data_IF_697483165335
#
_entry.id   IF_697483165335
#
_cell.length_a   1.000
_cell.length_b   1.000
_cell.length_c   1.000
_cell.angle_alpha   90.00
_cell.angle_beta   90.00
_cell.angle_gamma   90.00
#
_symmetry.space_group_name_H-M   'P 1'
#
loop_
_entity.id
_entity.type
_entity.pdbx_description
1 polymer ?
#
# COMPACT_ATOMS: atom_id res chain seq x y z
N UNK A 1 12.70 -15.45 -14.29
CA UNK A 1 11.32 -14.35 -14.74
C UNK A 1 11.53 -13.65 -13.59
N UNK A 2 11.59 -12.11 -14.18
CA UNK A 2 11.92 -10.86 -13.14
C UNK A 2 10.64 -10.81 -12.30
N UNK A 3 10.86 -10.42 -10.65
CA UNK A 3 9.62 -10.43 -9.65
C UNK A 3 9.14 -8.85 -10.26
N UNK A 4 7.38 -8.50 -9.97
CA UNK A 4 6.54 -7.27 -10.44
C UNK A 4 7.98 -6.21 -9.20
N UNK A 5 7.93 -6.39 -8.22
CA UNK A 5 8.32 -5.98 -7.17
C UNK A 5 10.09 -5.81 -6.57
N UNK A 6 10.33 -6.34 -8.02
CA UNK A 6 11.99 -6.71 -7.23
C UNK A 6 12.82 -5.40 -6.68
N UNK A 7 12.52 -4.43 -7.76
CA UNK A 7 13.16 -3.23 -7.24
C UNK A 7 13.02 -2.78 -6.24
N UNK A 8 12.01 -2.63 -5.22
CA UNK A 8 11.74 -2.95 -3.88
C UNK A 8 11.87 -3.17 -2.92
N UNK A 9 12.39 -4.75 -3.09
CA UNK A 9 12.48 -5.92 -2.74
C UNK A 9 14.16 -5.69 -2.58
N UNK A 10 14.70 -5.69 -3.38
CA UNK A 10 16.41 -5.53 -3.49
C UNK A 10 17.01 -4.07 -2.64
N UNK A 11 16.03 -3.00 -2.71
CA UNK A 11 16.25 -2.20 -1.76
C UNK A 11 16.33 -2.21 -0.24
N UNK A 12 14.75 -3.24 -0.22
CA UNK A 12 14.60 -3.57 1.42
C UNK A 12 16.08 -4.50 1.85
N UNK A 13 15.89 -5.04 0.77
CA UNK A 13 16.86 -6.16 1.79
C UNK A 13 18.74 -5.35 1.84
N UNK A 14 18.55 -4.46 1.01
CA UNK A 14 20.24 -3.61 1.36
C UNK A 14 20.06 -2.73 2.29
N UNK A 15 18.89 -2.49 3.18
CA UNK A 15 18.11 -2.20 4.18
C UNK A 15 18.70 -3.50 5.56
N UNK A 16 18.07 -3.98 5.09
CA UNK A 16 17.93 -5.30 6.04
C UNK A 16 19.25 -6.12 6.52
N UNK A 17 20.01 -5.62 5.58
CA UNK A 17 21.67 -6.17 5.56
C UNK A 17 22.82 -5.07 6.78
N UNK A 18 22.30 -4.20 7.03
CA UNK A 18 22.86 -3.43 7.99
C UNK A 18 22.41 -3.60 9.36
N UNK A 19 23.64 -4.17 9.94
CA UNK A 19 23.21 -4.29 11.32
C UNK A 19 23.76 -2.86 12.45
N UNK A 20 22.93 -2.87 13.32
CA UNK A 20 23.22 -2.21 14.76
C UNK A 20 24.77 -2.39 15.00
N UNK A 21 25.40 -3.35 14.55
CA UNK A 21 27.30 -3.67 15.22
C UNK A 21 28.21 -2.27 14.08
N UNK A 22 27.36 -2.05 13.46
CA UNK A 22 28.30 -1.51 12.42
C UNK A 22 28.22 0.63 12.81
N UNK A 23 27.00 0.86 13.70
CA UNK A 23 27.52 2.09 13.95
C UNK A 23 28.48 1.91 15.54
N UNK A 24 28.00 0.77 16.15
CA UNK A 24 28.45 0.87 17.15
C UNK A 24 30.24 0.36 17.57
N UNK A 25 30.60 -0.26 16.56
CA UNK A 25 32.12 -0.65 16.22
C UNK A 25 33.12 0.88 16.02
N UNK A 26 32.06 1.81 14.93
CA UNK A 26 32.58 3.03 14.68
C UNK A 26 32.97 4.10 15.76
N UNK A 27 32.37 3.52 17.29
CA UNK A 27 32.37 4.57 17.93
C UNK A 27 33.42 3.95 19.17
N UNK A 28 34.39 2.68 18.66
CA UNK A 28 35.31 2.64 19.79
C UNK A 28 36.44 2.58 18.81
N UNK A 29 36.76 2.25 17.74
CA UNK A 29 37.85 2.62 16.94
C UNK A 29 38.49 3.83 16.52
N UNK A 30 39.67 3.89 16.71
CA UNK A 30 39.96 5.59 16.38
C UNK A 30 39.76 6.71 17.27
N UNK A 31 40.72 7.00 18.19
CA UNK A 31 40.95 8.26 18.66
C UNK A 31 41.37 8.93 17.90
N UNK A 32 40.15 10.46 17.45
CA UNK A 32 41.00 11.98 17.72
C UNK A 32 40.12 12.77 17.94
N UNK A 33 40.01 13.88 18.79
CA UNK A 33 38.66 14.27 19.92
C UNK A 33 38.12 15.49 18.80
N UNK A 34 38.13 15.55 17.10
CA UNK A 34 37.92 16.36 16.25
C UNK A 34 37.11 16.04 15.39
N UNK A 35 36.00 15.10 15.40
CA UNK A 35 35.25 15.71 14.30
C UNK A 35 33.99 14.70 14.81
N UNK A 36 33.37 14.47 16.01
CA UNK A 36 31.98 13.81 16.01
C UNK A 36 30.60 14.92 16.06
N UNK A 37 30.85 15.00 14.85
CA UNK A 37 29.50 16.16 14.19
C UNK A 37 28.71 14.72 13.81
N UNK A 38 28.51 14.13 14.76
CA UNK A 38 27.27 13.05 14.73
C UNK A 38 26.19 12.82 13.23
N UNK A 39 26.68 12.24 12.22
CA UNK A 39 26.30 12.16 11.16
C UNK A 39 24.59 12.03 11.04
N UNK A 40 24.11 12.80 10.58
CA UNK A 40 22.73 12.94 11.03
C UNK A 40 22.39 12.11 9.13
N UNK A 41 21.38 10.86 9.91
CA UNK A 41 21.27 9.86 8.49
C UNK A 41 21.32 10.91 7.34
N UNK A 42 21.76 10.64 6.48
CA UNK A 42 21.04 10.76 4.85
C UNK A 42 19.81 10.21 4.57
N UNK A 43 19.26 10.84 4.79
CA UNK A 43 17.66 10.60 4.15
C UNK A 43 17.38 10.88 2.50
N UNK A 44 17.89 9.84 1.67
CA UNK A 44 18.13 9.63 0.47
C UNK A 44 16.83 9.85 -0.45
N UNK A 45 15.96 10.40 0.48
CA UNK A 45 14.54 9.92 -0.31
C UNK A 45 13.81 11.47 -1.19
N UNK A 46 14.79 11.93 -1.66
CA UNK A 46 14.13 12.71 -2.77
C UNK A 46 14.56 12.86 -4.16
N UNK A 47 15.29 11.68 -4.72
CA UNK A 47 15.75 11.12 -5.77
C UNK A 47 14.55 10.90 -6.65
N UNK A 48 13.85 11.85 -7.10
CA UNK A 48 13.08 12.01 -8.03
C UNK A 48 13.31 11.25 -9.39
N UNK A 49 14.27 11.07 -10.06
CA UNK A 49 14.61 9.88 -11.06
C UNK A 49 14.35 8.70 -10.49
N UNK A 50 14.85 8.32 -8.99
CA UNK A 50 14.65 6.79 -9.14
C UNK A 50 13.64 6.43 -8.11
N UNK A 51 12.65 7.28 -7.55
CA UNK A 51 10.74 7.16 -7.51
C UNK A 51 10.16 7.16 -9.01
N UNK A 52 10.62 7.19 -10.10
CA UNK A 52 9.96 7.41 -11.07
C UNK A 52 10.38 6.32 -11.89
N UNK A 53 12.01 5.66 -11.23
CA UNK A 53 12.35 4.72 -12.40
C UNK A 53 11.30 3.22 -11.45
N UNK A 54 11.28 3.38 -10.12
CA UNK A 54 10.64 2.43 -9.56
C UNK A 54 9.18 2.10 -9.69
N UNK A 55 8.56 3.77 -9.97
CA UNK A 55 7.33 3.57 -10.62
C UNK A 55 7.03 3.13 -11.68
N UNK A 56 7.92 3.18 -13.42
CA UNK A 56 8.05 2.63 -14.43
C UNK A 56 8.46 1.34 -14.20
N UNK A 57 8.97 0.69 -13.51
CA UNK A 57 9.09 -0.60 -13.02
C UNK A 57 7.92 -1.82 -12.70
N UNK A 58 6.97 -1.11 -12.39
CA UNK A 58 5.15 -1.71 -11.88
C UNK A 58 4.55 -1.56 -13.48
N UNK A 59 4.80 -0.88 -14.53
CA UNK A 59 3.88 -1.00 -15.87
C UNK A 59 3.43 -1.99 -16.23
N UNK A 60 4.17 -3.37 -15.31
CA UNK A 60 3.42 -4.29 -16.11
C UNK A 60 1.77 -4.53 -15.85
N UNK A 61 1.34 -3.65 -14.68
CA UNK A 61 0.05 -2.85 -13.72
C UNK A 61 -0.85 -2.95 -15.20
N UNK A 62 -0.18 -2.06 -16.15
CA UNK A 62 -1.27 -0.98 -17.18
C UNK A 62 -1.40 -1.79 -17.72
N UNK A 63 -1.12 -3.33 -18.32
CA UNK A 63 -1.94 -4.27 -18.78
C UNK A 63 -3.50 -4.90 -18.43
N UNK A 64 -3.34 -4.05 -17.26
CA UNK A 64 -4.04 -4.91 -16.37
C UNK A 64 -5.57 -3.72 -16.31
N UNK A 65 -5.06 -2.61 -16.04
CA UNK A 65 -6.19 -1.61 -16.18
C UNK A 65 -6.55 -1.30 -17.30
N UNK A 66 -5.55 -0.68 -18.59
CA UNK A 66 -6.15 -0.51 -19.83
C UNK A 66 -6.49 1.34 -19.35
N UNK A 67 -5.98 1.79 -18.05
CA UNK A 67 -6.14 2.97 -17.92
C UNK A 67 -4.53 3.81 -17.74
N UNK A 68 -4.35 5.23 -18.53
CA UNK A 68 -3.49 6.05 -18.42
C UNK A 68 -2.65 5.96 -17.07
N UNK A 69 -1.12 5.51 -17.06
CA UNK A 69 -1.34 5.68 -15.77
C UNK A 69 -0.70 6.99 -15.50
N UNK A 70 -0.98 7.31 -14.30
CA UNK A 70 -0.24 8.89 -13.94
C UNK A 70 0.58 9.00 -12.49
N UNK A 71 1.89 9.13 -12.90
CA UNK A 71 2.89 9.87 -11.86
C UNK A 71 2.34 11.25 -11.15
N UNK A 72 2.06 11.39 -10.00
CA UNK A 72 1.49 12.39 -8.98
C UNK A 72 1.78 12.13 -8.19
N UNK A 73 3.12 13.09 -7.81
CA UNK A 73 3.69 13.58 -6.83
C UNK A 73 2.78 14.11 -5.63
N UNK A 74 1.57 14.47 -5.68
CA UNK A 74 0.65 15.26 -5.18
C UNK A 74 -0.43 14.68 -3.92
N UNK A 75 -0.25 14.86 -2.78
CA UNK A 75 -0.65 14.22 -1.61
C UNK A 75 -2.00 14.93 -1.10
N UNK A 76 -3.52 14.68 -0.94
CA UNK A 76 -4.08 15.67 -0.62
C UNK A 76 -5.55 15.49 -1.19
N UNK A 77 -5.56 16.35 -1.88
CA UNK A 77 -7.23 16.74 -2.46
C UNK A 77 -7.69 16.57 -3.77
N UNK A 78 -8.03 15.41 -4.00
CA UNK A 78 -8.51 14.50 -5.00
C UNK A 78 -8.93 15.81 -6.10
N UNK A 79 -8.27 15.35 -7.35
CA UNK A 79 -8.27 16.72 -8.22
C UNK A 79 -10.13 16.78 -8.85
N UNK A 80 -10.70 16.02 -8.64
CA UNK A 80 -12.19 16.25 -8.76
C UNK A 80 -12.94 17.13 -7.81
N UNK A 81 -12.30 17.59 -6.91
CA UNK A 81 -12.80 18.00 -5.37
C UNK A 81 -11.54 19.03 -5.09
N UNK A 82 -10.93 19.43 -5.32
CA UNK A 82 -9.51 20.43 -4.81
C UNK A 82 -9.69 22.10 -4.90
N UNK A 83 -11.48 22.31 -5.71
CA UNK A 83 -11.69 23.06 -5.85
C UNK A 83 -12.70 23.54 -4.65
N UNK A 84 -12.88 22.72 -4.22
CA UNK A 84 -13.67 23.07 -2.40
C UNK A 84 -12.96 23.74 -1.27
N UNK A 85 -11.27 23.63 -1.78
CA UNK A 85 -10.38 24.20 -0.92
C UNK A 85 -10.52 25.78 -0.67
N UNK A 86 -10.60 26.17 0.89
CA UNK A 86 -11.24 27.46 1.28
C UNK A 86 -12.45 27.93 0.80
N UNK A 87 -13.27 26.73 0.83
CA UNK A 87 -15.18 27.47 0.25
C UNK A 87 -15.46 27.49 1.45
N UNK A 88 -16.74 27.86 1.66
CA UNK A 88 -18.20 27.52 2.44
C UNK A 88 -18.86 25.90 1.71
N UNK A 89 -18.76 25.31 0.52
CA UNK A 89 -20.01 24.66 0.03
C UNK A 89 -19.19 23.72 -0.40
N UNK A 90 -19.82 22.64 -0.10
CA UNK A 90 -19.85 21.13 -0.48
C UNK A 90 -21.07 20.49 -1.91
N UNK A 91 -20.26 18.84 -2.01
CA UNK A 91 -21.41 18.46 -2.97
C UNK A 91 -21.24 16.93 -2.79
N UNK A 92 -22.03 16.45 -3.23
CA UNK A 92 -22.33 15.39 -2.99
C UNK A 92 -21.54 14.10 -4.31
N UNK A 93 -20.65 13.76 -4.12
CA UNK A 93 -20.32 12.74 -4.88
C UNK A 93 -20.01 11.24 -4.46
N UNK A 94 -20.10 10.39 -5.56
CA UNK A 94 -19.55 8.52 -4.58
C UNK A 94 -17.89 8.49 -4.32
N UNK A 95 -17.54 7.87 -3.95
CA UNK A 95 -16.02 7.67 -3.65
C UNK A 95 -15.86 6.13 -3.09
N UNK A 96 -14.78 5.40 -3.38
CA UNK A 96 -14.20 4.21 -3.28
C UNK A 96 -13.28 4.59 -1.73
N UNK A 97 -13.20 4.61 -0.37
CA UNK A 97 -12.53 4.75 0.50
C UNK A 97 -11.86 3.10 0.67
N UNK A 98 -10.17 3.48 0.57
CA UNK A 98 -9.10 2.53 0.84
C UNK A 98 -8.20 3.01 2.20
N UNK A 99 -8.28 2.10 3.37
CA UNK A 99 -7.17 2.50 4.29
C UNK A 99 -6.05 1.30 3.99
N UNK A 100 -4.88 1.39 4.06
CA UNK A 100 -3.69 0.97 4.50
C UNK A 100 -2.69 0.57 5.63
N UNK A 101 -2.79 -0.23 6.42
CA UNK A 101 -1.94 -0.13 7.92
C UNK A 101 -0.64 -1.41 7.27
N UNK A 102 0.34 -0.89 7.93
CA UNK A 102 1.43 -1.72 7.83
C UNK A 102 1.54 -2.72 9.43
N UNK A 103 1.02 -3.65 9.29
CA UNK A 103 1.33 -4.40 10.31
C UNK A 103 2.51 -4.62 11.07
N UNK A 104 3.06 -4.74 12.20
CA UNK A 104 4.06 -5.38 12.85
C UNK A 104 5.69 -4.68 12.32
N UNK A 105 5.75 -3.33 11.57
CA UNK A 105 6.68 -2.34 11.34
C UNK A 105 7.44 -2.58 12.61
N UNK A 106 6.77 -2.18 13.87
CA UNK A 106 7.63 -1.71 14.98
C UNK A 106 8.42 -2.53 15.87
N UNK A 107 7.75 -4.28 15.62
CA UNK A 107 8.67 -5.05 15.29
C UNK A 107 10.07 -4.60 15.16
N UNK A 108 10.58 -4.34 13.70
CA UNK A 108 11.74 -3.84 13.63
C UNK A 108 12.77 -3.37 14.46
N UNK A 109 12.44 -2.25 15.27
CA UNK A 109 13.18 -1.72 16.22
C UNK A 109 13.90 -2.53 16.87
N UNK A 110 13.16 -3.75 17.38
CA UNK A 110 14.20 -5.15 17.84
C UNK A 110 15.49 -4.98 17.41
N UNK A 111 15.29 -5.04 15.96
CA UNK A 111 17.06 -5.29 15.60
C UNK A 111 17.84 -3.84 14.60
N UNK A 112 16.77 -3.19 14.07
CA UNK A 112 17.23 -1.75 13.20
C UNK A 112 17.02 -0.92 13.98
N UNK A 113 18.24 -0.04 13.69
CA UNK A 113 18.36 1.33 14.10
C UNK A 113 16.91 2.61 13.27
N UNK A 114 16.75 3.78 14.02
CA UNK A 114 15.22 4.29 13.40
C UNK A 114 15.33 4.53 12.09
N UNK A 115 15.92 5.43 11.54
CA UNK A 115 17.12 5.29 10.34
C UNK A 115 16.44 4.30 8.84
N UNK A 116 17.21 2.75 9.84
CA UNK A 116 16.99 1.95 9.01
C UNK A 116 15.18 1.56 8.80
N UNK A 117 14.81 1.12 9.86
CA UNK A 117 13.24 0.86 9.62
C UNK A 117 12.66 1.93 9.53
N UNK A 118 13.14 3.25 9.18
CA UNK A 118 12.42 4.34 8.56
C UNK A 118 12.89 3.76 6.64
N UNK A 119 13.79 3.45 6.53
CA UNK A 119 14.47 2.69 4.98
C UNK A 119 13.23 1.72 4.61
N UNK A 120 13.17 1.04 5.69
CA UNK A 120 12.37 -0.44 5.08
C UNK A 120 10.50 0.25 5.09
N UNK A 121 10.03 0.67 5.96
CA UNK A 121 8.69 1.30 6.28
C UNK A 121 8.22 2.25 4.84
N UNK A 122 9.62 3.15 4.51
CA UNK A 122 9.00 4.06 3.37
C UNK A 122 9.00 3.10 1.89
N UNK A 123 10.34 2.35 1.76
CA UNK A 123 10.14 1.42 0.49
C UNK A 123 8.87 0.75 0.26
N UNK A 124 8.40 0.24 1.68
CA UNK A 124 6.62 -0.72 1.34
C UNK A 124 5.62 0.50 1.21
N UNK A 125 5.56 1.76 1.88
CA UNK A 125 4.59 2.70 1.57
C UNK A 125 4.87 3.17 0.18
N UNK A 126 6.06 3.21 -0.25
CA UNK A 126 6.18 3.66 -1.86
C UNK A 126 6.09 2.80 -3.21
N UNK A 127 5.71 1.38 -2.59
CA UNK A 127 5.28 0.31 -3.20
C UNK A 127 4.00 0.70 -2.98
N UNK A 128 3.08 0.67 -2.22
CA UNK A 128 2.35 0.82 -2.15
C UNK A 128 1.32 2.41 -2.65
N UNK A 129 2.15 3.33 -2.94
CA UNK A 129 1.40 4.58 -3.44
C UNK A 129 1.74 4.35 -4.63
N UNK A 130 2.77 3.63 -5.47
CA UNK A 130 2.76 3.88 -7.02
C UNK A 130 1.75 2.49 -7.49
N UNK A 131 1.94 1.72 -6.49
CA UNK A 131 0.96 0.75 -6.97
C UNK A 131 -0.65 1.23 -7.37
N UNK A 132 -1.35 2.20 -6.14
CA UNK A 132 -2.10 2.75 -6.04
C UNK A 132 -2.19 3.61 -7.89
N UNK A 133 -1.21 4.38 -8.26
CA UNK A 133 -1.64 5.43 -9.12
C UNK A 133 -1.35 4.43 -10.57
N UNK A 134 -1.12 3.16 -10.43
CA UNK A 134 -1.15 2.13 -11.71
C UNK A 134 -3.08 2.44 -11.86
N UNK A 135 -3.66 1.84 -10.87
CA UNK A 135 -4.52 1.74 -10.52
C UNK A 135 -5.74 3.14 -10.38
N UNK A 136 -5.43 4.33 -10.77
CA UNK A 136 -5.98 5.44 -10.68
C UNK A 136 -6.76 5.97 -9.65
N UNK A 137 -5.69 5.49 -8.28
CA UNK A 137 -6.08 6.30 -6.50
C UNK A 137 -5.53 7.26 -6.63
N UNK A 138 -5.67 7.53 -5.68
CA UNK A 138 -5.38 9.12 -5.21
C UNK A 138 -5.03 9.01 -4.17
N UNK A 139 -3.58 9.56 -3.62
CA UNK A 139 -3.34 9.31 -2.03
C UNK A 139 -3.85 10.73 -1.28
N UNK A 140 -4.85 10.38 -0.37
CA UNK A 140 -5.20 11.90 0.41
C UNK A 140 -4.61 11.35 1.75
N UNK A 141 -3.95 10.71 2.60
CA UNK A 141 -3.03 11.01 3.57
C UNK A 141 -2.30 10.06 3.45
N UNK A 142 -1.08 10.27 4.38
CA UNK A 142 0.28 9.67 4.78
C UNK A 142 -0.25 9.41 6.45
N UNK A 143 -0.50 7.89 7.10
CA UNK A 143 -0.83 8.23 8.86
C UNK A 143 0.12 7.02 8.99
N UNK A 144 1.61 7.56 9.52
CA UNK A 144 2.81 6.70 9.87
C UNK A 144 3.04 5.66 8.34
N UNK A 145 3.19 4.36 8.96
CA UNK A 145 3.42 4.12 7.75
C UNK A 145 2.19 3.65 6.69
N UNK A 146 0.96 4.10 7.57
CA UNK A 146 -0.82 3.48 6.55
C UNK A 146 -0.95 4.84 5.52
N UNK A 147 -1.58 3.84 4.81
CA UNK A 147 -2.05 4.92 3.79
C UNK A 147 -3.48 5.25 3.85
N UNK A 148 -4.42 6.74 3.49
CA UNK A 148 -6.10 6.35 2.94
C UNK A 148 -6.06 7.22 1.95
N UNK A 149 -6.08 6.27 0.57
CA UNK A 149 -6.45 6.43 -0.33
C UNK A 149 -8.68 6.58 -1.35
N UNK A 150 -8.27 7.36 -2.16
CA UNK A 150 -9.87 7.41 -2.50
C UNK A 150 -9.14 6.71 -4.36
N UNK A 151 -10.21 6.55 -4.52
CA UNK A 151 -10.73 5.80 -5.89
C UNK A 151 -11.91 6.13 -6.48
N UNK A 152 -12.08 6.58 -7.65
CA UNK A 152 -12.89 7.26 -8.82
C UNK A 152 -13.12 8.68 -8.80
N UNK A 153 -14.40 9.72 -8.34
CA UNK A 153 -14.45 10.86 -8.93
C UNK A 153 -14.90 11.05 -10.42
N UNK A 154 -14.81 12.48 -10.22
CA UNK A 154 -15.35 13.03 -11.89
C UNK A 154 -14.77 12.14 -13.27
N UNK A 155 -15.87 11.69 -13.78
CA UNK A 155 -15.07 11.36 -15.22
C UNK A 155 -14.97 9.27 -14.95
N UNK A 156 -14.56 8.94 -14.10
CA UNK A 156 -14.85 7.42 -14.09
C UNK A 156 -15.87 6.85 -12.95
N UNK A 157 -15.98 5.43 -14.05
CA UNK A 157 -17.65 4.79 -13.11
C UNK A 157 -17.43 4.16 -12.07
N UNK A 158 -18.51 4.05 -11.15
CA UNK A 158 -18.40 3.64 -9.87
C UNK A 158 -17.68 1.89 -10.04
N UNK A 159 -18.14 1.59 -10.85
CA UNK A 159 -17.97 -0.11 -11.61
C UNK A 159 -16.29 0.01 -11.39
N UNK A 160 -15.72 0.51 -12.38
CA UNK A 160 -13.92 0.76 -12.41
C UNK A 160 -13.31 1.31 -11.03
N UNK A 161 -14.07 2.33 -10.90
CA UNK A 161 -13.71 2.63 -9.17
C UNK A 161 -13.57 1.50 -7.88
N UNK A 162 -14.15 0.88 -7.94
CA UNK A 162 -14.79 -0.64 -6.96
C UNK A 162 -13.36 -1.36 -7.60
N UNK A 163 -13.10 -2.02 -8.64
CA UNK A 163 -12.55 -2.67 -9.46
C UNK A 163 -10.85 -2.41 -9.01
N UNK A 164 -10.66 -0.79 -9.80
CA UNK A 164 -9.56 -0.69 -9.19
C UNK A 164 -8.97 -0.59 -7.75
N UNK A 165 -9.75 -0.49 -6.96
CA UNK A 165 -9.35 -0.53 -5.88
C UNK A 165 -8.90 -1.84 -4.99
N UNK A 166 -10.11 -2.79 -5.77
CA UNK A 166 -9.91 -4.35 -5.31
C UNK A 166 -8.89 -4.49 -5.76
N UNK A 167 -8.06 -4.55 -6.83
CA UNK A 167 -6.77 -4.81 -7.62
C UNK A 167 -5.81 -4.16 -6.74
N UNK A 168 -5.67 -3.29 -6.49
CA UNK A 168 -4.77 -2.22 -5.99
C UNK A 168 -4.68 -3.14 -4.74
N UNK A 169 -5.53 -2.94 -3.67
CA UNK A 169 -5.31 -3.93 -2.64
C UNK A 169 -5.03 -4.73 -2.61
N UNK A 170 -5.16 -6.01 -3.80
CA UNK A 170 -4.54 -7.08 -3.87
C UNK A 170 -3.22 -7.19 -4.06
N UNK A 171 -2.58 -6.36 -5.31
CA UNK A 171 -1.31 -6.17 -5.56
C UNK A 171 -0.55 -5.88 -4.52
N UNK A 172 -0.98 -4.89 -3.45
CA UNK A 172 -0.04 -4.24 -2.35
C UNK A 172 0.19 -5.59 -1.28
N UNK A 173 -1.35 -6.57 -1.24
CA UNK A 173 -0.90 -7.57 -0.26
C UNK A 173 0.24 -8.72 -0.84
N UNK A 174 -0.20 -8.75 -2.25
CA UNK A 174 0.36 -9.89 -3.07
C UNK A 174 2.43 -9.19 -2.78
N UNK A 175 2.36 -8.28 -2.75
CA UNK A 175 3.96 -7.50 -2.89
C UNK A 175 4.43 -8.07 -1.35
N UNK A 176 3.54 -7.48 -0.16
CA UNK A 176 4.24 -7.90 1.23
C UNK A 176 4.16 -9.58 2.00
N UNK A 177 3.00 -10.02 0.99
CA UNK A 177 2.84 -11.56 1.43
C UNK A 177 3.92 -12.17 0.55
N UNK A 178 4.03 -12.17 -0.31
CA UNK A 178 4.96 -13.15 -0.93
C UNK A 178 6.57 -12.59 -1.91
N UNK A 179 6.75 -11.25 -2.02
CA UNK A 179 8.12 -10.71 -2.65
C UNK A 179 8.95 -10.45 -1.37
N UNK A 180 8.27 -10.13 -0.21
CA UNK A 180 9.04 -9.65 0.88
C UNK A 180 9.32 -10.79 2.19
N UNK A 181 8.41 -12.04 1.79
CA UNK A 181 8.59 -12.84 2.87
C UNK A 181 9.71 -13.39 2.92
N UNK A 182 10.51 -13.57 2.09
CA UNK A 182 11.25 -14.56 2.12
C UNK A 182 12.70 -13.61 2.80
N UNK A 183 12.62 -12.54 2.21
CA UNK A 183 13.74 -11.25 2.78
C UNK A 183 13.29 -11.48 4.30
N UNK A 184 12.17 -11.30 5.29
CA UNK A 184 12.23 -11.05 6.54
C UNK A 184 12.45 -12.66 7.08
N UNK A 185 12.14 -13.61 6.84
CA UNK A 185 12.57 -15.10 7.23
C UNK A 185 14.05 -15.12 7.25
N UNK A 186 15.03 -15.03 6.06
CA UNK A 186 16.32 -15.49 5.92
C UNK A 186 16.69 -14.44 6.73
N UNK A 187 16.19 -13.10 7.25
CA UNK A 187 17.24 -12.66 8.29
C UNK A 187 16.65 -12.70 9.69
N UNK A 188 16.09 -13.34 9.83
CA UNK A 188 15.17 -13.58 11.62
C UNK A 188 14.57 -12.65 12.08
N UNK A 189 14.17 -12.03 10.90
CA UNK A 189 13.41 -10.73 11.71
C UNK A 189 11.76 -10.81 11.40
N UNK A 190 11.06 -9.81 12.57
CA UNK A 190 9.74 -9.99 12.56
C UNK A 190 9.26 -9.75 10.92
N UNK A 191 8.28 -10.60 11.04
CA UNK A 191 7.60 -10.63 9.30
C UNK A 191 6.47 -9.09 9.19
N UNK A 192 6.72 -8.12 8.68
CA UNK A 192 5.80 -7.29 8.12
C UNK A 192 4.62 -7.70 7.50
N UNK A 193 2.99 -7.05 7.95
CA UNK A 193 2.15 -7.26 6.96
C UNK A 193 1.04 -6.29 6.96
N UNK A 194 0.12 -6.32 5.75
CA UNK A 194 -0.46 -5.35 5.60
C UNK A 194 -1.97 -5.61 6.21
N UNK A 195 -2.69 -4.44 6.52
CA UNK A 195 -4.28 -4.61 6.67
C UNK A 195 -4.83 -3.92 5.78
N UNK A 196 -6.07 -4.13 5.09
CA UNK A 196 -6.31 -3.42 4.40
C UNK A 196 -8.13 -2.97 4.51
N UNK A 197 -8.99 -1.98 4.35
CA UNK A 197 -10.01 -1.93 4.43
C UNK A 197 -10.67 -1.29 3.38
N UNK A 198 -11.76 -0.98 2.65
CA UNK A 198 -12.26 -0.81 1.43
C UNK A 198 -13.61 -0.38 1.72
N UNK A 199 -14.12 0.78 1.26
CA UNK A 199 -16.05 0.54 1.28
C UNK A 199 -16.07 2.02 0.35
N UNK A 200 -17.53 1.47 -0.65
CA UNK A 200 -17.91 2.41 -1.25
C UNK A 200 -19.28 3.21 -0.71
N UNK A 201 -18.74 4.53 -0.77
CA UNK A 201 -19.96 5.31 -0.50
C UNK A 201 -20.33 6.01 -1.69
N UNK A 202 -21.64 5.65 -1.85
CA UNK A 202 -22.42 6.36 -3.02
C UNK A 202 -23.06 8.10 -3.16
N UNK A 203 -23.20 8.41 -4.20
CA UNK A 203 -23.49 9.89 -3.97
C UNK A 203 -24.21 10.71 -3.31
N UNK A 204 -24.83 10.30 -2.61
CA UNK A 204 -25.87 10.86 -1.74
C UNK A 204 -25.55 10.24 0.01
N UNK A 205 -24.41 9.29 0.08
CA UNK A 205 -23.78 9.26 1.22
C UNK A 205 -22.72 9.52 1.78
N UNK A 206 -22.00 10.04 0.52
CA UNK A 206 -20.87 11.33 0.24
C UNK A 206 -20.43 12.22 0.22
N UNK A 207 -21.02 13.28 1.08
CA UNK A 207 -20.24 14.77 1.35
C UNK A 207 -18.98 14.99 0.89
N UNK A 208 -18.42 15.86 0.11
CA UNK A 208 -17.44 16.33 -0.51
C UNK A 208 -17.02 17.70 0.34
N UNK A 209 -16.34 18.62 1.01
CA UNK A 209 -16.45 19.55 1.61
C UNK A 209 -14.72 19.95 2.10
N UNK A 210 -14.82 21.26 2.45
CA UNK A 210 -13.37 21.71 3.01
C UNK A 210 -13.82 21.33 4.59
N UNK A 211 -12.79 20.91 5.30
CA UNK A 211 -12.74 20.54 7.16
C UNK A 211 -11.47 21.28 7.11
N UNK A 212 -11.24 21.95 8.83
CA UNK A 212 -10.57 22.88 8.86
C UNK A 212 -10.26 24.21 8.82
N UNK A 213 -9.33 24.53 9.64
CA UNK A 213 -9.29 26.24 9.45
C UNK A 213 -8.33 26.52 8.93
N UNK A 214 -7.75 27.54 7.91
CA UNK A 214 -7.00 27.92 6.81
C UNK A 214 -6.27 26.79 6.17
N UNK A 215 -4.46 27.30 5.82
CA UNK A 215 -4.03 25.78 5.66
C UNK A 215 -3.64 24.70 6.25
N UNK A 216 -4.84 24.73 7.63
CA UNK A 216 -4.45 23.61 8.46
C UNK A 216 -6.47 22.85 8.20
N UNK A 217 -6.28 22.73 6.78
CA UNK A 217 -7.48 22.22 5.90
C UNK A 217 -7.31 21.79 5.00
N UNK A 218 -8.44 20.40 4.90
CA UNK A 218 -8.19 19.28 3.43
C UNK A 218 -9.63 19.50 2.64
N UNK A 219 -9.46 19.28 1.30
CA UNK A 219 -10.61 18.79 1.17
C UNK A 219 -10.87 17.15 1.20
N UNK A 220 -11.89 16.86 1.95
CA UNK A 220 -11.77 14.94 2.42
C UNK A 220 -13.92 15.06 2.18
N UNK A 221 -14.06 13.66 2.13
CA UNK A 221 -15.71 13.04 2.58
C UNK A 221 -15.83 13.11 4.08
N UNK A 222 -17.13 14.02 3.92
CA UNK A 222 -18.19 13.20 5.53
C UNK A 222 -18.88 11.87 4.86
N UNK A 223 -18.37 10.75 5.29
CA UNK A 223 -19.46 9.36 4.42
C UNK A 223 -19.11 8.42 5.75
N UNK A 224 -20.31 7.68 6.05
CA UNK A 224 -20.22 6.72 7.22
C UNK A 224 -19.37 5.84 6.17
N UNK A 225 -19.53 5.48 4.76
CA UNK A 225 -18.62 4.67 4.52
C UNK A 225 -16.90 5.04 4.37
N UNK A 226 -16.73 5.84 4.77
CA UNK A 226 -15.13 6.32 4.61
C UNK A 226 -14.83 5.80 5.94
N UNK A 227 -15.80 6.16 6.66
CA UNK A 227 -15.53 5.79 8.31
C UNK A 227 -15.30 4.35 8.94
N UNK A 228 -16.27 3.14 8.07
CA UNK A 228 -16.35 2.04 8.33
C UNK A 228 -14.98 1.23 7.27
N UNK A 229 -14.36 1.83 6.42
CA UNK A 229 -13.10 1.38 5.58
C UNK A 229 -12.29 0.97 6.33
N UNK A 230 -12.16 2.04 7.49
CA UNK A 230 -10.71 2.26 8.63
C UNK A 230 -11.18 1.45 9.44
N UNK A 231 -12.58 1.07 9.78
CA UNK A 231 -12.90 -0.05 10.47
C UNK A 231 -12.63 -1.16 9.99
N UNK A 232 -12.94 -1.41 9.05
CA UNK A 232 -12.63 -2.93 8.20
C UNK A 232 -11.51 -3.31 8.22
N UNK A 233 -10.34 -1.98 7.92
CA UNK A 233 -8.73 -2.36 7.98
C UNK A 233 -8.54 -2.87 9.33
N UNK A 234 -9.46 -2.34 10.83
CA UNK A 234 -8.90 -2.75 11.57
C UNK A 234 -9.06 -3.92 12.13
N UNK A 235 -10.25 -4.83 11.14
CA UNK A 235 -10.69 -6.15 10.98
C UNK A 235 -10.02 -6.94 10.38
N UNK A 236 -9.20 -6.52 9.70
CA UNK A 236 -8.05 -7.52 8.71
C UNK A 236 -7.40 -8.25 9.78
N UNK A 237 -7.55 -9.73 9.30
CA UNK A 237 -5.66 -10.38 9.54
C UNK A 237 -4.61 -10.00 8.41
N UNK A 238 -3.28 -10.69 9.11
CA UNK A 238 -2.18 -10.00 8.45
C UNK A 238 -2.64 -10.61 7.08
N UNK A 239 -2.15 -9.47 6.05
CA UNK A 239 -2.45 -9.38 4.95
C UNK A 239 -3.79 -10.25 3.92
N UNK A 240 -4.44 -9.35 5.10
CA UNK A 240 -6.14 -9.51 5.04
C UNK A 240 -6.68 -8.16 4.38
N UNK A 241 -7.61 -8.09 3.52
CA UNK A 241 -8.36 -7.40 3.04
C UNK A 241 -10.42 -7.41 3.62
N UNK A 242 -10.61 -6.45 4.40
CA UNK A 242 -11.73 -6.52 4.50
C UNK A 242 -12.66 -5.16 4.16
N UNK A 243 -13.82 -5.69 3.83
CA UNK A 243 -14.18 -4.97 2.34
C UNK A 243 -16.06 -4.70 3.06
N UNK A 244 -17.17 -3.65 2.83
CA UNK A 244 -17.93 -3.38 3.31
C UNK A 244 -19.14 -4.29 2.48
N UNK A 245 -20.57 -4.11 2.49
CA UNK A 245 -21.25 -4.44 1.91
C UNK A 245 -21.75 -3.51 0.69
N UNK A 246 -21.40 -2.47 0.08
CA UNK A 246 -21.65 -1.62 -0.71
C UNK A 246 -20.72 -2.10 -1.96
N UNK A 247 -19.85 -2.71 -2.00
CA UNK A 247 -18.76 -3.54 -2.86
C UNK A 247 -19.32 -4.95 -3.63
N UNK A 248 -19.70 -5.04 -2.93
CA UNK A 248 -20.60 -6.31 -3.48
C UNK A 248 -21.25 -6.25 -4.89
N UNK A 249 -22.16 -5.48 -4.81
CA UNK A 249 -23.19 -5.51 -5.79
C UNK A 249 -21.91 -4.83 -7.18
N UNK A 250 -21.13 -4.53 -7.37
CA UNK A 250 -20.43 -4.39 -8.60
C UNK A 250 -19.55 -5.74 -8.59
N UNK A 251 -19.52 -6.86 -7.82
CA UNK A 251 -19.13 -8.24 -8.09
C UNK A 251 -20.20 -8.99 -8.37
N UNK A 252 -21.51 -9.35 -8.81
CA UNK A 252 -22.10 -10.00 -8.90
C UNK A 252 -21.80 -11.43 -9.31
N UNK A 253 -21.16 -11.76 -10.00
CA UNK A 253 -21.00 -13.40 -10.83
C UNK A 253 -19.30 -13.40 -9.61
N UNK A 254 -19.04 -13.10 -8.59
CA UNK A 254 -17.88 -13.39 -8.00
C UNK A 254 -18.41 -13.30 -6.37
N UNK A 255 -19.24 -13.52 -5.86
CA UNK A 255 -19.31 -13.32 -4.64
C UNK A 255 -18.96 -14.37 -3.48
N UNK A 256 -18.30 -15.38 -4.35
CA UNK A 256 -17.42 -16.14 -3.75
C UNK A 256 -16.26 -16.08 -3.29
N UNK A 257 -15.92 -15.02 -4.07
CA UNK A 257 -14.58 -13.81 -3.42
C UNK A 257 -15.11 -13.37 -1.71
N UNK A 258 -15.98 -13.48 -1.57
CA UNK A 258 -16.39 -12.48 -0.32
C UNK A 258 -16.97 -13.06 0.60
N UNK A 259 -16.08 -13.35 1.82
CA UNK A 259 -16.92 -14.23 2.72
C UNK A 259 -17.23 -13.08 3.99
N UNK A 260 -18.33 -13.53 4.26
CA UNK A 260 -19.04 -12.83 5.65
C UNK A 260 -18.06 -12.63 6.99
N UNK A 261 -18.27 -11.82 7.07
CA UNK A 261 -17.23 -11.73 8.50
C UNK A 261 -17.61 -11.24 9.44
N UNK A 262 -17.98 -10.96 10.60
CA UNK A 262 -18.08 -10.52 12.36
C UNK A 262 -17.30 -9.44 12.71
N UNK A 263 -17.95 -8.43 13.11
CA UNK A 263 -17.16 -7.67 13.74
C UNK A 263 -17.20 -7.52 14.50
N UNK A 264 -15.94 -7.84 15.17
CA UNK A 264 -15.09 -7.92 16.60
C UNK A 264 -14.82 -6.67 17.13
N UNK A 265 -15.14 -6.42 18.24
CA UNK A 265 -14.97 -5.28 19.30
C UNK A 265 -14.73 -5.36 20.47
N UNK A 266 -13.91 -4.91 21.31
CA UNK A 266 -13.75 -4.86 22.62
C UNK A 266 -13.70 -6.75 23.08
N UNK A 267 -13.75 -7.72 22.64
CA UNK A 267 -13.84 -8.72 22.71
C UNK A 267 -15.02 -9.85 22.17
N UNK A 268 -16.45 -8.83 22.08
CA UNK A 268 -17.55 -9.09 20.95
C UNK A 268 -17.54 -9.74 19.89
N UNK A 269 -18.25 -10.63 19.43
CA UNK A 269 -18.73 -10.33 18.21
C UNK A 269 -20.06 -9.89 17.70
N UNK A 270 -19.88 -9.41 16.86
CA UNK A 270 -21.37 -8.54 16.55
C UNK A 270 -21.76 -9.00 14.69
N UNK A 271 -22.98 -9.05 14.38
CA UNK A 271 -23.43 -9.63 13.13
C UNK A 271 -23.18 -8.28 12.02
N UNK A 272 -23.24 -6.67 12.81
CA UNK A 272 -22.79 -6.04 11.56
C UNK A 272 -21.70 -4.42 12.40
N UNK A 273 -20.99 -4.43 11.17
CA UNK A 273 -20.10 -3.86 11.48
C UNK A 273 -20.70 -2.07 12.17
N UNK A 274 -22.04 -1.50 11.40
CA UNK A 274 -22.75 -0.82 11.75
C UNK A 274 -24.34 -1.19 11.94
N UNK A 275 -24.84 -0.35 12.65
CA UNK A 275 -26.47 -0.39 12.82
C UNK A 275 -27.02 0.60 13.31
N UNK A 276 -28.33 1.01 12.51
CA UNK A 276 -28.99 2.36 13.38
C UNK A 276 -30.35 1.47 13.75
N UNK A 277 -30.55 1.33 14.96
CA UNK A 277 -32.01 -0.09 15.17
C UNK A 277 -33.24 1.20 14.81
N UNK A 278 -33.34 2.33 14.67
CA UNK A 278 -34.42 2.88 14.45
C UNK A 278 -34.72 3.05 13.19
N UNK A 279 -33.52 3.10 12.41
CA UNK A 279 -33.59 3.14 10.70
C UNK A 279 -33.92 1.44 9.93
N UNK A 280 -33.81 0.52 11.03
CA UNK A 280 -33.47 -0.71 10.50
C UNK A 280 -32.47 -1.21 9.56
N UNK A 281 -31.46 0.32 9.77
CA UNK A 281 -30.05 0.02 8.80
C UNK A 281 -29.20 -0.63 9.40
N UNK A 282 -28.81 -1.77 8.68
CA UNK A 282 -27.82 -2.94 8.85
C UNK A 282 -26.71 -3.24 7.78
N UNK A 283 -25.97 -3.35 8.63
CA UNK A 283 -24.49 -2.80 7.87
C UNK A 283 -23.10 -3.74 7.81
N UNK A 284 -23.08 -4.60 6.73
CA UNK A 284 -22.10 -5.90 7.06
C UNK A 284 -20.69 -5.68 6.55
N UNK A 285 -19.75 -6.52 6.84
CA UNK A 285 -18.49 -6.21 6.18
C UNK A 285 -18.41 -7.49 5.97
N UNK A 286 -16.87 -8.28 5.17
CA UNK A 286 -16.97 -9.54 4.30
C UNK A 286 -15.32 -9.56 4.01
N UNK A 287 -14.46 -10.74 4.14
CA UNK A 287 -12.82 -10.57 4.00
C UNK A 287 -12.85 -11.35 2.79
N UNK A 288 -12.32 -10.50 1.67
CA UNK A 288 -12.34 -10.67 0.22
C UNK A 288 -10.62 -11.51 -0.09
N UNK A 289 -10.97 -12.66 -0.61
CA UNK A 289 -10.42 -13.45 -1.04
C UNK A 289 -9.10 -13.04 -2.40
N UNK A 290 -8.66 -12.03 -1.79
CA UNK A 290 -7.56 -11.43 -3.33
C UNK A 290 -6.88 -12.06 -3.76
N UNK A 291 -6.42 -13.10 -3.42
CA UNK A 291 -5.65 -14.28 -3.96
C UNK A 291 -6.11 -15.23 -5.03
N UNK A 292 -7.37 -15.36 -4.51
CA UNK A 292 -8.32 -16.03 -5.71
C UNK A 292 -8.96 -15.02 -6.86
N UNK A 293 -8.88 -13.68 -6.76
CA UNK A 293 -9.69 -12.76 -7.51
C UNK A 293 -7.93 -12.81 -8.04
N UNK A 294 -7.13 -12.27 -7.72
CA UNK A 294 -5.67 -12.29 -8.45
C UNK A 294 -5.61 -13.03 -9.60
N UNK A 295 -5.79 -14.03 -9.41
CA UNK A 295 -5.25 -15.82 -9.65
C UNK A 295 -6.10 -16.08 -10.86
N UNK A 296 -7.69 -15.77 -10.52
CA UNK A 296 -9.00 -15.52 -11.74
C UNK A 296 -9.05 -14.45 -12.85
N UNK A 297 -8.21 -13.86 -12.47
CA UNK A 297 -8.41 -12.11 -13.01
C UNK A 297 -7.97 -12.76 -15.09
N UNK A 298 -8.28 -12.71 -15.63
CA UNK A 298 -8.23 -13.06 -17.27
C UNK A 298 -6.91 -12.34 -18.13
N UNK A 299 -6.71 -11.13 -17.35
CA UNK A 299 -4.70 -11.00 -17.56
C UNK A 299 -3.86 -11.53 -16.81
N UNK A 300 -3.95 -12.48 -16.06
CA UNK A 300 -3.20 -12.79 -14.91
C UNK A 300 -2.70 -14.16 -14.90
N UNK A 301 -1.58 -14.72 -15.50
CA UNK A 301 -1.58 -16.23 -15.21
C UNK A 301 -0.68 -16.35 -13.86
N UNK A 302 -0.45 -17.87 -13.83
CA UNK A 302 0.20 -18.32 -12.15
C UNK A 302 1.73 -18.85 -12.98
N UNK A 303 2.32 -18.76 -12.48
CA UNK A 303 3.71 -19.26 -12.95
C UNK A 303 4.36 -20.71 -12.21
N UNK A 304 2.82 -21.37 -11.85
CA UNK A 304 3.44 -22.52 -11.56
C UNK A 304 3.81 -22.32 -10.08
N UNK A 305 4.69 -21.79 -9.51
CA UNK A 305 5.01 -21.84 -8.15
C UNK A 305 3.95 -20.81 -6.74
N UNK A 306 3.30 -20.21 -7.85
CA UNK A 306 2.57 -19.31 -6.57
C UNK A 306 2.40 -17.85 -7.00
N UNK A 307 3.46 -17.35 -7.60
CA UNK A 307 3.77 -16.34 -8.39
C UNK A 307 2.78 -16.08 -9.83
N UNK A 308 2.50 -14.24 -9.71
CA UNK A 308 2.09 -13.90 -10.93
C UNK A 308 2.29 -13.44 -12.07
N UNK A 309 2.23 -13.72 -12.67
CA UNK A 309 2.65 -13.73 -14.58
C UNK A 309 1.76 -12.43 -15.03
N UNK A 310 2.58 -11.33 -15.48
CA UNK A 310 1.82 -10.45 -16.42
C UNK A 310 2.12 -10.14 -17.90
N UNK A 311 1.12 -10.10 -18.93
CA UNK A 311 1.49 -9.68 -20.40
C UNK A 311 2.53 -9.17 -20.30
N UNK A 312 2.96 -8.20 -19.91
CA UNK A 312 4.45 -7.53 -20.54
C UNK A 312 5.41 -7.16 -19.62
N UNK A 313 5.85 -7.43 -20.39
CA UNK A 313 7.48 -6.98 -19.78
C UNK A 313 7.96 -6.07 -19.16
N UNK A 314 8.39 -6.54 -17.36
CA UNK A 314 8.50 -5.72 -16.51
C UNK A 314 10.06 -4.69 -17.39
N UNK A 315 9.57 -3.28 -17.22
CA UNK A 315 11.18 -2.83 -17.85
C UNK A 315 11.80 -2.48 -16.72
N UNK A 316 12.90 -2.45 -16.89
CA UNK A 316 14.38 -2.49 -15.80
C UNK A 316 14.47 -1.37 -15.45
N UNK A 317 15.24 -0.91 -14.15
CA UNK A 317 15.51 0.39 -13.52
C UNK A 317 16.95 0.24 -14.81
N UNK A 318 17.04 0.97 -15.61
CA UNK A 318 18.62 1.31 -16.13
C UNK A 318 19.30 2.13 -15.37
N UNK A 319 19.00 2.52 -14.15
CA UNK A 319 20.15 3.44 -12.77
C UNK A 319 20.28 2.32 -11.71
N UNK A 320 19.97 1.25 -12.52
CA UNK A 320 20.58 0.10 -11.25
C UNK A 320 21.91 -0.49 -12.22
N UNK A 321 22.16 -0.46 -13.35
CA UNK A 321 23.09 -0.61 -13.89
C UNK A 321 24.34 0.15 -13.93
N UNK A 322 24.59 1.11 -13.28
CA UNK A 322 25.36 2.03 -12.61
C UNK A 322 25.40 1.42 -11.22
N UNK A 323 24.41 0.52 -10.22
CA UNK A 323 24.95 0.49 -9.13
C UNK A 323 25.06 -1.32 -9.27
N UNK A 324 24.96 -1.92 -10.06
CA UNK A 324 25.25 -3.32 -10.63
C UNK A 324 26.64 -3.34 -9.97
N UNK A 325 27.73 -2.93 -10.87
CA UNK A 325 28.93 -3.79 -10.25
C UNK A 325 29.27 -3.28 -8.65
N UNK A 326 28.34 -2.43 -7.71
CA UNK A 326 28.49 -2.48 -6.34
C UNK A 326 27.30 -3.49 -5.62
N UNK A 327 26.10 -3.96 -6.38
CA UNK A 327 25.58 -4.88 -6.29
C UNK A 327 25.85 -6.74 -6.23
N UNK A 328 26.92 -6.78 -7.74
CA UNK A 328 27.61 -7.90 -8.05
C UNK A 328 28.92 -7.92 -7.20
N UNK A 329 29.43 -7.02 -6.26
CA UNK A 329 30.22 -7.18 -5.32
C UNK A 329 29.74 -7.77 -4.08
N UNK A 330 28.82 -7.48 -3.84
CA UNK A 330 27.53 -8.45 -2.65
C UNK A 330 27.08 -9.36 -3.17
N UNK A 331 27.05 -9.99 -4.29
CA UNK A 331 26.26 -11.04 -4.96
C UNK A 331 27.56 -12.14 -5.23
N UNK A 332 29.04 -11.55 -4.98
CA UNK A 332 30.11 -12.87 -5.02
C UNK A 332 30.21 -13.41 -4.01
N UNK A 333 29.75 -13.22 -2.72
CA UNK A 333 29.23 -13.36 -1.75
C UNK A 333 28.36 -15.29 -1.75
N UNK A 334 27.53 -14.67 -2.70
CA UNK A 334 26.74 -15.79 -3.25
C UNK A 334 26.73 -17.03 -4.23
N UNK A 335 27.45 -17.79 -3.27
CA UNK A 335 27.71 -19.25 -4.33
C UNK A 335 26.47 -20.10 -4.40
N UNK A 336 25.49 -20.33 -5.20
CA UNK A 336 24.54 -20.76 -5.19
C UNK A 336 25.18 -22.86 -5.38
N UNK A 337 25.35 -23.04 -4.21
CA UNK A 337 25.41 -24.83 -4.07
C UNK A 337 24.33 -25.03 -4.83
N UNK A 338 25.21 -26.03 -5.45
CA UNK A 338 24.65 -27.18 -6.12
C UNK A 338 25.19 -28.55 -5.32
N UNK A 339 24.32 -28.92 -4.65
CA UNK A 339 24.38 -30.53 -4.39
C UNK A 339 23.14 -31.20 -3.55
#
# INVERSE_FOLDING_TARGET
>A
MEKLYKNYADEIAYYLNQDKSTQFQKSFSTGTLNESVNKIPKMSWLDKTKNEANFRSLSALDSITGIPRKYEEKLGAHPSFQHLKNTETGEYHYIVSMFIDVKNSTGLFKKYAPDIVAGICRLIQNAAIHTCWHFDGYIHRLQGDGLMVYFGGRGISKQTAVENALLAGAFINYFVKNDLKDLFEQKGVSRIYTRIGIDFGNDDATLWHNTGIGDCSEVTTTSLHTSLSCKMQAQAESNGIVVGDNILPFQPNHQDYFKYKKYKTNGEEKDYVYEIPVEDFKYKQYDFNWERYLKNHPKIQDDGNGGLLLPNTVQPNIYIQNNISQLERNATGYKPYFK
#
